data_IF_738016660935
#
_entry.id   IF_738016660935
#
_cell.length_a   1.000
_cell.length_b   1.000
_cell.length_c   1.000
_cell.angle_alpha   90.00
_cell.angle_beta   90.00
_cell.angle_gamma   90.00
#
_symmetry.space_group_name_H-M   'P 1'
#
loop_
_entity.id
_entity.type
_entity.pdbx_description
1 polymer ?
#
# COMPACT_ATOMS: atom_id res chain seq x y z
N UNK A 1 17.71 -36.09 4.60
CA UNK A 1 17.48 -34.45 4.36
C UNK A 1 17.72 -34.57 2.78
N UNK A 2 17.23 -34.48 1.63
CA UNK A 2 17.30 -34.26 0.14
C UNK A 2 17.65 -32.62 0.20
N UNK A 3 17.60 -31.82 0.62
CA UNK A 3 17.69 -30.46 0.80
C UNK A 3 18.92 -30.15 1.19
N UNK A 4 19.47 -30.67 2.27
CA UNK A 4 20.77 -31.01 2.93
C UNK A 4 22.05 -31.00 1.60
N UNK A 5 21.70 -31.93 0.91
CA UNK A 5 22.70 -32.68 0.18
C UNK A 5 22.80 -32.23 -0.98
N UNK A 6 21.86 -31.36 -1.68
CA UNK A 6 21.62 -30.24 -2.45
C UNK A 6 22.59 -28.81 -2.65
N UNK A 7 22.37 -28.58 -0.95
CA UNK A 7 23.33 -27.11 -1.22
C UNK A 7 22.44 -26.54 -1.81
N UNK A 8 21.45 -25.89 -1.95
CA UNK A 8 20.46 -24.90 -2.86
C UNK A 8 20.35 -23.33 -2.17
N UNK A 9 20.27 -22.60 -3.34
CA UNK A 9 20.11 -21.15 -3.33
C UNK A 9 18.43 -20.76 -2.87
N UNK A 10 18.84 -20.28 -2.06
CA UNK A 10 17.64 -19.73 -1.34
C UNK A 10 17.37 -18.44 -1.00
N UNK A 11 15.99 -18.17 -2.30
CA UNK A 11 15.60 -16.91 -2.62
C UNK A 11 14.20 -16.52 -0.86
N UNK A 12 14.86 -15.60 -0.38
CA UNK A 12 14.07 -15.16 0.04
C UNK A 12 12.82 -13.32 -0.02
N UNK A 13 11.73 -13.31 -0.07
CA UNK A 13 11.07 -12.16 -0.40
C UNK A 13 10.70 -11.37 0.74
N UNK A 14 10.45 -10.04 0.67
CA UNK A 14 10.07 -9.83 1.91
C UNK A 14 11.33 -9.94 3.34
N UNK A 15 12.26 -9.93 2.92
CA UNK A 15 13.57 -10.76 3.79
C UNK A 15 13.64 -9.87 5.16
N UNK A 16 12.76 -8.89 5.23
CA UNK A 16 12.68 -7.80 6.95
C UNK A 16 11.71 -8.96 7.30
N UNK A 17 10.92 -9.69 7.10
CA UNK A 17 9.70 -9.96 7.70
C UNK A 17 10.36 -11.49 8.32
N UNK A 18 11.19 -12.49 7.59
CA UNK A 18 11.90 -13.52 7.99
C UNK A 18 13.38 -13.32 8.72
N UNK A 19 13.96 -12.45 9.71
CA UNK A 19 14.61 -11.83 10.20
C UNK A 19 14.73 -11.76 11.98
N UNK A 20 14.07 -13.64 11.97
CA UNK A 20 13.89 -13.94 13.50
C UNK A 20 14.84 -15.11 13.80
N UNK A 21 15.20 -15.46 14.52
CA UNK A 21 16.39 -16.36 15.61
C UNK A 21 15.69 -17.62 14.52
N UNK A 22 14.21 -18.31 14.34
CA UNK A 22 13.40 -18.91 14.05
C UNK A 22 13.31 -19.45 12.38
N UNK A 23 13.63 -18.61 11.94
CA UNK A 23 13.93 -18.15 10.34
C UNK A 23 15.42 -19.01 10.23
N UNK A 24 16.36 -18.25 10.88
CA UNK A 24 18.06 -18.44 10.41
C UNK A 24 18.03 -19.83 10.97
N UNK A 25 17.60 -19.95 11.76
CA UNK A 25 17.70 -21.98 12.70
C UNK A 25 17.06 -22.43 11.29
N UNK A 26 15.86 -22.39 10.91
CA UNK A 26 15.38 -23.23 9.57
C UNK A 26 16.18 -22.95 8.38
N UNK A 27 16.63 -22.17 7.49
CA UNK A 27 17.38 -21.94 7.36
C UNK A 27 18.97 -22.51 7.16
N UNK A 28 19.44 -22.09 8.70
CA UNK A 28 21.06 -23.00 8.73
C UNK A 28 20.36 -25.00 8.55
N UNK A 29 19.22 -25.18 8.55
CA UNK A 29 19.10 -26.79 8.65
C UNK A 29 18.81 -27.15 7.37
N UNK A 30 18.59 -26.26 6.21
CA UNK A 30 18.65 -26.32 4.99
C UNK A 30 19.99 -26.42 4.48
N UNK A 31 21.05 -26.20 4.79
CA UNK A 31 22.33 -25.96 4.43
C UNK A 31 22.37 -24.99 3.25
N UNK A 32 22.10 -23.97 2.53
CA UNK A 32 21.81 -22.90 1.44
C UNK A 32 23.43 -23.01 1.17
N UNK A 33 24.01 -23.37 -0.54
CA UNK A 33 24.86 -22.45 -0.59
C UNK A 33 24.91 -20.93 -1.06
N UNK A 34 23.64 -20.56 -0.57
CA UNK A 34 23.55 -19.08 -1.09
C UNK A 34 22.41 -18.69 -0.45
N UNK A 35 22.03 -17.28 0.08
CA UNK A 35 20.75 -16.61 0.75
C UNK A 35 20.52 -15.53 -0.26
N UNK A 36 19.79 -15.35 -0.88
CA UNK A 36 19.13 -14.15 -2.00
C UNK A 36 18.47 -13.11 -1.06
N UNK A 37 18.43 -12.10 -0.45
CA UNK A 37 17.33 -11.76 -0.09
C UNK A 37 16.52 -10.49 -0.83
N UNK A 38 15.35 -10.23 -0.99
CA UNK A 38 15.18 -9.11 -1.31
C UNK A 38 14.13 -8.46 -0.14
N UNK A 39 14.30 -7.31 -0.35
CA UNK A 39 13.49 -6.34 0.51
C UNK A 39 13.77 -4.86 0.74
N UNK A 40 13.04 -4.21 0.72
CA UNK A 40 12.89 -2.53 0.86
C UNK A 40 13.47 -2.36 1.95
N UNK A 41 13.64 -2.56 3.22
CA UNK A 41 14.20 -2.58 4.19
C UNK A 41 15.25 -3.32 4.55
N UNK A 42 16.67 -3.26 3.69
CA UNK A 42 17.93 -4.37 4.55
C UNK A 42 17.70 -3.74 5.96
N UNK A 43 18.28 -4.93 6.61
CA UNK A 43 18.98 -4.34 7.88
C UNK A 43 20.17 -3.90 8.34
N UNK A 44 20.03 -2.98 9.39
CA UNK A 44 21.26 -2.15 9.78
C UNK A 44 22.11 -2.47 10.89
N UNK A 45 21.45 -3.04 11.81
CA UNK A 45 21.72 -3.43 12.88
C UNK A 45 21.51 -4.79 13.19
N UNK A 46 22.34 -5.72 14.29
CA UNK A 46 22.45 -7.05 14.55
C UNK A 46 23.10 -7.71 13.94
N UNK A 47 22.18 -8.16 12.97
CA UNK A 47 22.84 -9.18 11.52
C UNK A 47 22.78 -7.92 10.17
N UNK A 48 23.50 -7.20 10.17
CA UNK A 48 23.34 -6.30 8.92
C UNK A 48 23.50 -7.00 7.26
N UNK A 49 22.21 -6.47 6.50
CA UNK A 49 22.58 -7.12 5.00
C UNK A 49 23.79 -6.67 4.38
N UNK A 50 24.40 -7.85 3.64
CA UNK A 50 25.11 -7.26 3.03
C UNK A 50 24.20 -7.10 1.77
N UNK A 51 24.23 -5.80 0.88
CA UNK A 51 23.48 -4.59 -0.09
C UNK A 51 24.42 -4.85 -1.03
N UNK A 52 24.24 -6.23 -1.89
CA UNK A 52 25.00 -6.62 -3.68
C UNK A 52 24.02 -5.09 -4.25
N UNK A 53 23.19 -5.36 -4.61
CA UNK A 53 22.27 -3.81 -5.56
C UNK A 53 21.49 -2.89 -5.16
N UNK A 54 21.02 -1.86 -5.00
CA UNK A 54 19.94 -1.33 -4.69
C UNK A 54 19.47 -0.21 -5.77
N UNK A 55 18.23 -0.34 -5.80
CA UNK A 55 16.80 0.19 -7.01
C UNK A 55 16.97 1.54 -5.78
N UNK A 56 17.32 2.54 -7.04
CA UNK A 56 16.62 3.99 -6.37
C UNK A 56 15.37 4.18 -6.71
N UNK A 57 14.94 5.15 -6.58
CA UNK A 57 13.72 5.78 -6.96
C UNK A 57 13.71 6.36 -8.19
N UNK A 58 14.46 6.96 -8.38
CA UNK A 58 14.76 7.60 -9.64
C UNK A 58 14.90 6.63 -10.56
N UNK A 59 15.95 5.34 -10.61
CA UNK A 59 15.87 4.53 -11.52
C UNK A 59 14.13 3.98 -11.87
N UNK A 60 13.45 4.10 -10.92
CA UNK A 60 11.86 3.18 -10.81
C UNK A 60 10.92 4.36 -11.45
N UNK A 61 11.43 5.67 -11.38
CA UNK A 61 10.52 6.44 -12.22
C UNK A 61 11.28 6.69 -13.77
N UNK A 62 12.63 6.71 -13.66
CA UNK A 62 12.83 6.32 -15.07
C UNK A 62 12.02 5.37 -15.77
N UNK A 63 11.61 4.07 -15.38
CA UNK A 63 11.32 3.12 -15.55
C UNK A 63 9.67 2.89 -15.49
N UNK A 64 9.38 3.94 -15.41
CA UNK A 64 7.94 4.34 -15.44
C UNK A 64 6.93 3.05 -14.69
N UNK A 65 7.65 2.83 -13.08
CA UNK A 65 7.21 2.04 -12.24
C UNK A 65 6.45 2.57 -11.25
N UNK A 66 6.47 3.72 -11.07
CA UNK A 66 6.03 4.35 -9.71
C UNK A 66 5.77 5.82 -9.87
N UNK A 67 4.81 6.17 -9.43
CA UNK A 67 4.23 7.46 -9.41
C UNK A 67 4.84 8.47 -8.74
N UNK A 68 5.37 9.25 -8.91
CA UNK A 68 6.02 10.73 -8.29
C UNK A 68 5.74 11.73 -9.59
N UNK A 69 5.83 13.18 -8.69
CA UNK A 69 6.56 13.45 -7.03
C UNK A 69 5.12 12.66 -6.41
N UNK A 70 5.74 12.81 -4.88
CA UNK A 70 5.44 12.38 -3.83
C UNK A 70 4.73 13.65 -2.80
N UNK A 71 3.63 13.57 -2.55
CA UNK A 71 3.37 14.88 -1.43
C UNK A 71 3.31 14.29 0.03
N UNK A 72 3.99 14.61 0.81
CA UNK A 72 3.63 13.96 2.25
C UNK A 72 3.18 14.92 2.95
N UNK A 73 2.21 15.02 4.05
CA UNK A 73 1.28 16.01 4.90
C UNK A 73 1.05 15.52 6.64
N UNK A 74 1.77 15.99 6.93
CA UNK A 74 1.23 15.57 8.83
C UNK A 74 0.21 16.63 9.28
N UNK A 75 -0.44 16.06 10.12
CA UNK A 75 -1.34 16.87 11.32
C UNK A 75 -1.47 16.36 12.45
N UNK A 76 -1.49 17.31 13.22
CA UNK A 76 -1.29 16.63 14.79
C UNK A 76 -3.15 15.64 14.98
N UNK A 77 -3.01 14.79 16.38
CA UNK A 77 -3.77 13.90 16.07
C UNK A 77 -5.29 14.82 16.35
N UNK A 78 -5.54 15.98 17.12
CA UNK A 78 -6.65 16.64 17.10
C UNK A 78 -7.35 17.36 15.86
N UNK A 79 -6.42 17.13 14.61
CA UNK A 79 -6.82 17.51 13.23
C UNK A 79 -7.33 16.55 12.19
N UNK A 80 -7.76 15.38 13.22
CA UNK A 80 -7.79 14.17 11.86
C UNK A 80 -8.92 14.52 11.15
N UNK A 81 -9.70 15.33 11.94
CA UNK A 81 -11.26 15.79 10.70
C UNK A 81 -10.56 16.17 9.60
N UNK A 82 -10.25 17.48 9.67
CA UNK A 82 -9.42 18.27 8.67
C UNK A 82 -8.91 17.23 7.82
N UNK A 83 -7.57 16.66 8.18
CA UNK A 83 -6.70 15.88 7.59
C UNK A 83 -7.97 15.17 6.37
N UNK A 84 -8.47 14.06 6.94
CA UNK A 84 -10.07 13.63 6.24
C UNK A 84 -10.40 14.29 5.38
N UNK A 85 -10.98 15.94 5.78
CA UNK A 85 -11.18 16.42 4.29
C UNK A 85 -10.67 17.07 3.38
N UNK A 86 -9.59 17.43 3.82
CA UNK A 86 -8.44 17.43 3.07
C UNK A 86 -7.91 16.60 2.11
N UNK A 87 -7.98 15.58 2.69
CA UNK A 87 -7.61 13.90 1.88
C UNK A 87 -8.78 13.71 0.22
N UNK A 88 -10.19 14.04 1.18
CA UNK A 88 -11.31 13.82 0.05
C UNK A 88 -11.27 14.72 -0.87
N UNK A 89 -10.85 15.80 -0.92
CA UNK A 89 -11.00 17.47 -1.17
C UNK A 89 -9.54 16.73 -2.33
N UNK A 90 -8.89 16.51 -1.81
CA UNK A 90 -7.56 16.56 -2.56
C UNK A 90 -8.08 14.97 -3.56
N UNK A 91 -8.62 14.25 -3.83
CA UNK A 91 -9.29 13.15 -4.54
C UNK A 91 -10.21 13.68 -5.30
N UNK A 92 -10.94 14.16 -5.26
CA UNK A 92 -12.21 14.88 -5.86
C UNK A 92 -11.40 16.09 -6.98
N UNK A 93 -10.43 16.91 -6.45
CA UNK A 93 -9.54 17.41 -7.22
C UNK A 93 -8.51 16.52 -8.21
N UNK A 94 -7.53 15.64 -8.01
CA UNK A 94 -7.09 14.93 -8.33
C UNK A 94 -8.06 14.00 -10.03
N UNK A 95 -9.55 13.49 -9.64
CA UNK A 95 -10.58 13.06 -10.17
C UNK A 95 -10.91 14.05 -11.63
N UNK A 96 -10.83 15.66 -11.18
CA UNK A 96 -11.05 16.75 -11.85
C UNK A 96 -10.14 16.83 -13.37
N UNK A 97 -8.76 16.26 -12.42
CA UNK A 97 -7.98 16.61 -13.58
C UNK A 97 -7.28 15.06 -14.39
N UNK A 98 -7.95 14.28 -13.72
CA UNK A 98 -7.50 12.75 -14.85
C UNK A 98 -9.09 12.96 -15.67
N UNK A 99 -9.81 13.40 -15.70
CA UNK A 99 -10.98 13.07 -16.29
C UNK A 99 -10.33 14.30 -17.59
N UNK A 100 -9.61 15.57 -17.23
CA UNK A 100 -8.96 16.53 -18.35
C UNK A 100 -7.92 16.05 -18.94
N UNK A 101 -7.45 15.21 -18.55
CA UNK A 101 -6.07 14.73 -18.99
C UNK A 101 -6.25 13.52 -19.87
N UNK A 102 -7.54 12.35 -19.36
CA UNK A 102 -7.91 11.85 -20.49
C UNK A 102 -8.84 12.04 -21.63
N UNK A 103 -9.34 13.52 -21.59
CA UNK A 103 -9.99 13.72 -22.84
C UNK A 103 -8.89 14.07 -24.12
N UNK A 104 -7.56 14.16 -23.35
CA UNK A 104 -6.42 14.40 -24.11
C UNK A 104 -5.67 12.95 -24.28
N UNK A 105 -5.54 12.10 -23.75
CA UNK A 105 -4.81 10.84 -24.10
C UNK A 105 -5.12 9.88 -23.96
N UNK A 106 -6.99 9.95 -24.13
CA UNK A 106 -7.83 8.31 -23.74
C UNK A 106 -7.07 7.77 -22.65
N UNK A 107 -6.60 7.98 -21.89
CA UNK A 107 -6.27 6.96 -20.66
C UNK A 107 -7.54 7.34 -19.64
N UNK A 108 -7.83 6.51 -18.89
CA UNK A 108 -8.49 6.66 -17.81
C UNK A 108 -8.24 6.13 -16.76
N UNK A 109 -7.91 6.77 -15.79
CA UNK A 109 -7.61 7.23 -14.47
C UNK A 109 -8.75 7.83 -13.06
N UNK A 110 -8.93 6.98 -12.72
CA UNK A 110 -9.78 7.20 -11.44
C UNK A 110 -9.18 7.22 -9.59
N UNK A 111 -8.63 8.26 -9.64
CA UNK A 111 -8.07 8.57 -8.45
C UNK A 111 -8.68 7.72 -7.20
N UNK A 112 -8.12 6.73 -6.24
CA UNK A 112 -9.18 6.05 -5.40
C UNK A 112 -8.29 6.37 -4.13
N UNK A 113 -8.99 6.98 -2.98
CA UNK A 113 -8.36 7.83 -1.87
C UNK A 113 -8.53 6.14 -1.14
N UNK A 114 -7.25 6.09 -0.02
CA UNK A 114 -6.95 4.94 0.72
C UNK A 114 -7.31 5.05 2.33
N UNK A 115 -8.02 4.93 2.88
CA UNK A 115 -8.60 5.78 4.36
C UNK A 115 -7.90 4.18 5.43
N UNK A 116 -6.55 4.60 6.09
CA UNK A 116 -6.02 3.50 6.56
C UNK A 116 -7.18 4.05 8.06
N UNK A 117 -7.82 3.19 8.98
CA UNK A 117 -8.80 3.37 10.18
C UNK A 117 -8.06 2.86 11.05
N UNK A 118 -7.86 3.32 12.32
CA UNK A 118 -7.38 2.42 13.58
C UNK A 118 -7.17 1.36 13.93
N UNK A 119 -9.05 0.97 14.24
CA UNK A 119 -9.14 -0.48 14.26
C UNK A 119 -9.91 -0.93 13.66
N UNK A 120 -10.81 -2.11 13.55
CA UNK A 120 -11.53 -2.57 12.48
C UNK A 120 -13.22 -2.01 12.93
N UNK A 121 -13.36 -2.01 13.91
CA UNK A 121 -14.78 -2.00 14.65
C UNK A 121 -14.50 0.11 14.54
N UNK A 122 -13.61 0.85 14.21
CA UNK A 122 -14.02 2.00 13.54
C UNK A 122 -14.16 2.15 11.90
N UNK A 123 -14.10 1.15 11.09
CA UNK A 123 -14.53 1.20 10.29
C UNK A 123 -15.97 1.36 9.33
N UNK A 124 -17.02 0.72 9.89
CA UNK A 124 -18.23 1.12 9.60
C UNK A 124 -18.95 2.80 9.94
N UNK A 125 -18.70 3.02 10.93
CA UNK A 125 -18.87 4.54 11.78
C UNK A 125 -18.14 5.40 10.85
N UNK A 126 -17.08 4.68 10.54
CA UNK A 126 -16.38 5.90 9.41
C UNK A 126 -16.81 6.13 8.03
N UNK A 127 -17.26 5.02 7.68
CA UNK A 127 -18.27 4.68 6.41
C UNK A 127 -19.55 5.61 6.15
N UNK A 128 -20.46 5.20 7.50
CA UNK A 128 -21.15 6.11 7.74
C UNK A 128 -21.32 7.67 7.98
N UNK A 129 -20.04 7.93 8.37
CA UNK A 129 -19.40 9.87 8.60
C UNK A 129 -19.47 9.78 6.98
N UNK A 130 -18.68 9.01 5.86
CA UNK A 130 -18.33 9.59 4.61
C UNK A 130 -19.38 9.82 3.79
N UNK A 131 -20.65 9.01 4.33
CA UNK A 131 -21.90 9.06 3.21
C UNK A 131 -22.55 10.42 3.63
N UNK A 132 -22.70 10.31 5.40
CA UNK A 132 -23.49 12.03 5.56
C UNK A 132 -23.06 12.72 5.96
N UNK A 133 -21.64 12.92 6.37
CA UNK A 133 -21.46 14.20 6.02
C UNK A 133 -20.61 14.39 4.75
N UNK A 134 -20.43 13.86 4.00
CA UNK A 134 -19.25 14.76 2.85
C UNK A 134 -20.03 13.98 1.29
N UNK A 135 -21.49 13.43 1.62
CA UNK A 135 -22.19 13.36 0.31
C UNK A 135 -21.99 12.45 -0.58
N UNK A 136 -20.60 11.17 0.22
CA UNK A 136 -20.26 9.85 -0.98
C UNK A 136 -21.77 8.60 -0.70
N UNK A 137 -21.75 8.16 -1.32
CA UNK A 137 -23.00 6.86 -1.84
C UNK A 137 -21.82 5.77 -0.86
N UNK A 138 -22.88 4.91 -0.86
CA UNK A 138 -21.96 3.57 -0.18
C UNK A 138 -21.75 2.77 -1.03
N UNK A 139 -22.17 2.91 -2.42
CA UNK A 139 -21.24 2.33 -3.43
C UNK A 139 -19.98 2.94 -4.11
N UNK A 140 -19.81 4.12 -3.30
CA UNK A 140 -18.69 5.01 -3.55
C UNK A 140 -17.50 4.37 -2.40
N UNK A 141 -18.13 4.07 -1.39
CA UNK A 141 -17.04 3.68 -0.28
C UNK A 141 -16.93 2.08 -0.05
N UNK A 142 -15.82 1.26 0.13
CA UNK A 142 -16.24 0.24 0.81
C UNK A 142 -15.35 0.15 1.46
N UNK A 143 -15.07 -1.19 2.30
CA UNK A 143 -14.37 -1.35 3.46
C UNK A 143 -14.03 -2.90 3.35
N UNK A 144 -12.38 -2.99 3.72
CA UNK A 144 -11.84 -4.26 3.50
C UNK A 144 -11.17 -4.21 4.38
N UNK A 145 -11.44 -5.27 5.42
CA UNK A 145 -10.75 -5.71 6.24
C UNK A 145 -11.12 -7.24 7.01
N UNK A 146 -10.01 -7.62 7.15
CA UNK A 146 -9.92 -8.90 8.10
C UNK A 146 -11.31 -10.29 6.90
N UNK A 147 -12.18 -9.86 7.97
CA UNK A 147 -13.20 -11.16 7.54
C UNK A 147 -14.40 -10.33 6.48
N UNK A 148 -14.56 -9.36 6.70
CA UNK A 148 -15.43 -7.96 5.88
C UNK A 148 -14.40 -7.46 4.78
N UNK A 149 -14.87 -7.71 3.66
CA UNK A 149 -14.22 -7.82 2.60
C UNK A 149 -15.30 -7.40 1.24
N UNK A 150 -15.28 -6.19 1.29
CA UNK A 150 -16.50 -5.51 0.33
C UNK A 150 -15.93 -5.48 -1.26
N UNK A 151 -14.40 -5.32 -1.73
CA UNK A 151 -14.01 -5.55 -2.51
C UNK A 151 -13.78 -6.80 -3.30
N UNK A 152 -14.23 -7.90 -3.08
CA UNK A 152 -14.81 -9.16 -3.32
C UNK A 152 -15.32 -9.07 -4.43
N UNK A 153 -16.87 -8.58 -4.11
CA UNK A 153 -17.89 -7.95 -4.95
C UNK A 153 -17.60 -6.99 -5.99
N UNK A 154 -16.30 -6.59 -6.07
CA UNK A 154 -16.00 -5.60 -7.29
C UNK A 154 -15.34 -6.64 -8.28
N UNK A 155 -16.04 -6.73 -9.29
CA UNK A 155 -15.16 -7.64 -10.44
C UNK A 155 -14.02 -7.15 -10.78
N UNK A 156 -14.23 -5.18 -11.45
CA UNK A 156 -12.71 -5.09 -12.12
C UNK A 156 -12.85 -3.25 -11.23
N UNK A 157 -11.96 -3.46 -10.54
CA UNK A 157 -11.53 -1.86 -9.61
C UNK A 157 -10.99 -0.77 -10.66
N UNK A 158 -10.38 -1.65 -12.29
CA UNK A 158 -10.23 -0.81 -12.46
C UNK A 158 -10.97 -0.23 -13.99
N UNK A 159 -12.35 -0.93 -13.67
CA UNK A 159 -13.62 -0.93 -15.09
C UNK A 159 -13.73 0.61 -14.70
N UNK A 160 -14.10 1.99 -15.79
CA UNK A 160 -14.64 3.14 -15.67
C UNK A 160 -16.36 2.70 -14.89
N UNK A 161 -16.93 1.75 -14.82
CA UNK A 161 -18.68 1.30 -14.23
C UNK A 161 -18.10 0.95 -13.15
N UNK A 162 -16.69 1.49 -12.53
CA UNK A 162 -16.75 0.97 -11.25
C UNK A 162 -16.58 2.01 -10.70
N UNK A 163 -18.02 2.22 -9.46
CA UNK A 163 -18.51 3.65 -8.83
C UNK A 163 -17.49 3.91 -7.61
N UNK A 164 -16.51 2.69 -6.85
CA UNK A 164 -15.74 2.77 -5.88
C UNK A 164 -14.55 4.46 -6.00
N UNK A 165 -14.79 4.69 -4.66
CA UNK A 165 -13.68 6.34 -4.91
C UNK A 165 -12.83 6.46 -3.30
N UNK A 166 -13.82 5.33 -2.14
CA UNK A 166 -12.52 5.56 -0.87
C UNK A 166 -12.62 3.70 -0.95
N UNK A 167 -11.70 3.69 -0.02
CA UNK A 167 -11.53 2.13 0.46
C UNK A 167 -11.14 2.10 1.62
N UNK A 168 -11.95 1.56 2.16
CA UNK A 168 -11.24 2.01 4.43
C UNK A 168 -10.49 0.60 4.25
N UNK A 169 -9.44 0.78 5.46
CA UNK A 169 -8.59 -0.20 5.96
C UNK A 169 -8.01 -0.63 6.75
N UNK A 170 -7.93 -1.57 7.42
CA UNK A 170 -6.74 -1.32 8.80
C UNK A 170 -5.41 -2.11 8.81
N UNK A 171 -5.28 -3.18 8.13
CA UNK A 171 -4.30 -3.53 7.92
C UNK A 171 -3.76 -4.23 6.21
N UNK A 172 -4.68 -4.60 5.32
CA UNK A 172 -4.37 -4.60 4.19
C UNK A 172 -3.39 -4.01 3.08
N UNK A 173 -2.93 -2.88 3.82
CA UNK A 173 -1.88 -2.39 3.02
C UNK A 173 -0.57 -2.79 3.36
N UNK A 174 -0.78 -4.03 4.07
CA UNK A 174 1.03 -4.54 4.73
C UNK A 174 1.15 -5.56 3.49
N UNK A 175 0.51 -6.36 3.08
CA UNK A 175 0.65 -7.63 2.15
C UNK A 175 -0.30 -8.37 0.86
N UNK A 176 0.42 -8.21 -0.02
CA UNK A 176 -0.78 -8.85 -1.06
C UNK A 176 -1.88 -8.12 -1.82
N UNK A 177 -2.11 -6.78 -1.64
CA UNK A 177 -2.80 -5.78 -1.91
C UNK A 177 -2.32 -4.97 -3.02
N UNK A 178 -3.17 -4.64 -4.25
CA UNK A 178 -2.34 -4.09 -5.02
C UNK A 178 -3.98 -3.23 -5.44
N UNK A 179 -3.28 -2.00 -5.55
CA UNK A 179 -4.52 -0.52 -6.39
C UNK A 179 -3.99 0.45 -7.19
N UNK A 180 -3.45 -0.06 -8.62
CA UNK A 180 -3.02 1.00 -8.82
C UNK A 180 -3.34 2.54 -9.23
N UNK A 181 -4.76 2.89 -8.74
CA UNK A 181 -5.99 3.47 -9.04
C UNK A 181 -5.94 4.42 -7.71
N UNK A 182 -4.81 4.18 -6.57
CA UNK A 182 -4.64 4.86 -5.12
C UNK A 182 -3.77 5.65 -5.45
N UNK A 183 -4.26 6.82 -5.25
CA UNK A 183 -3.59 8.08 -5.33
C UNK A 183 -3.32 8.96 -3.76
N UNK A 184 -3.93 8.67 -3.52
CA UNK A 184 -4.37 9.49 -2.27
C UNK A 184 -4.36 8.54 -1.48
N UNK A 185 -3.88 8.60 -0.02
CA UNK A 185 -3.16 7.49 1.04
C UNK A 185 -4.13 8.93 2.67
N UNK A 186 -4.82 8.50 3.57
CA UNK A 186 -5.28 9.23 4.20
C UNK A 186 -4.80 8.33 5.81
N UNK A 187 -3.87 7.99 6.10
CA UNK A 187 -3.75 7.32 7.75
C UNK A 187 -4.42 8.09 9.18
N UNK A 188 -5.07 7.28 9.61
CA UNK A 188 -5.71 7.94 10.72
C UNK A 188 -5.71 7.14 11.63
N UNK A 189 -4.74 6.18 11.94
CA UNK A 189 -3.98 5.42 12.54
C UNK A 189 -2.54 6.27 12.65
N UNK A 190 -2.04 6.47 14.05
CA UNK A 190 -0.65 7.32 14.56
C UNK A 190 0.41 5.88 14.14
N UNK A 191 1.35 6.41 13.18
CA UNK A 191 2.32 5.16 12.82
C UNK A 191 3.25 6.24 13.19
N UNK A 192 4.41 5.68 14.38
CA UNK A 192 5.79 5.90 14.48
C UNK A 192 6.69 4.94 13.74
N UNK A 193 6.96 3.86 13.14
CA UNK A 193 7.43 3.42 12.56
C UNK A 193 7.59 3.56 10.80
N UNK A 194 9.13 4.59 10.49
CA UNK A 194 9.27 4.71 9.18
C UNK A 194 9.04 3.66 8.35
N UNK A 195 9.82 2.59 9.25
CA UNK A 195 9.52 0.89 7.46
C UNK A 195 7.81 0.80 7.15
N UNK A 196 7.24 0.80 8.54
CA UNK A 196 5.25 1.13 7.77
C UNK A 196 5.20 2.04 7.38
N UNK A 197 5.72 3.19 7.22
CA UNK A 197 5.16 4.02 6.46
C UNK A 197 5.92 3.90 5.09
N UNK A 198 7.09 3.22 4.79
CA UNK A 198 7.30 2.87 3.41
C UNK A 198 7.10 1.46 2.40
N UNK A 199 6.26 0.64 3.43
CA UNK A 199 6.06 0.00 2.79
C UNK A 199 4.34 -0.23 2.34
N UNK A 200 3.77 1.28 3.46
CA UNK A 200 2.29 2.08 2.61
C UNK A 200 2.39 2.23 1.69
N UNK A 201 3.65 3.91 1.71
CA UNK A 201 3.85 4.19 0.29
C UNK A 201 4.37 3.47 -0.64
N UNK A 202 4.75 2.68 -0.44
CA UNK A 202 5.78 1.50 -1.86
C UNK A 202 4.48 0.97 -2.17
N UNK A 203 3.02 0.98 -1.88
CA UNK A 203 2.46 -0.03 -2.84
C UNK A 203 1.08 1.56 -3.07
N UNK A 204 1.22 2.72 -3.09
CA UNK A 204 0.49 3.59 -3.53
C UNK A 204 1.30 3.31 -4.85
N UNK A 205 2.75 4.03 -5.10
CA UNK A 205 3.22 4.58 -6.03
C UNK A 205 3.31 3.30 -7.19
N UNK A 206 2.74 2.45 -6.71
CA UNK A 206 2.55 1.47 -8.38
C UNK A 206 1.60 2.18 -9.41
N UNK A 207 2.03 2.50 -10.53
CA UNK A 207 1.19 2.81 -11.60
C UNK A 207 0.40 2.11 -12.26
N UNK A 208 -0.58 2.46 -12.54
CA UNK A 208 -1.91 1.51 -13.21
C UNK A 208 -0.60 0.92 -14.72
N UNK A 209 -1.18 -0.77 -15.23
CA UNK A 209 -0.71 -1.39 -16.34
C UNK A 209 -0.90 -1.08 -16.96
#
# INVERSE_FOLDING_TARGET
NALRLRRPIVIVDEAHNARTDLSFATLGNVLPSCIVEFTATPAREKTPSNVLHRVSAAELKTAQMVKLPLRVVTRHPSQRDQLLAEALTLRADLERLAVLEGQQTAEYIRPILLIQAERVDACEPLCDRLVREFGLSKDEVKISVGRLDELKGVKDIASPKCPVRVIITVEKLREGWDCPFAYVLCSLKETWSATAIEQIVGRILRLPN
#
